data_IF_735133631772
#
_entry.id   IF_735133631772
#
_cell.length_a   1.000
_cell.length_b   1.000
_cell.length_c   1.000
_cell.angle_alpha   90.00
_cell.angle_beta   90.00
_cell.angle_gamma   90.00
#
_symmetry.space_group_name_H-M   'P 1'
#
loop_
_entity.id
_entity.type
_entity.pdbx_description
1 polymer ?
#
# COMPACT_ATOMS: atom_id res chain seq x y z
N UNK A 1 1.47 13.50 21.88
CA UNK A 1 1.92 11.98 21.83
C UNK A 1 1.09 10.95 20.31
N UNK A 2 1.75 10.32 19.59
CA UNK A 2 0.93 10.05 18.81
C UNK A 2 0.91 8.79 19.43
N UNK A 3 -0.02 7.79 19.57
CA UNK A 3 -0.68 6.48 20.23
C UNK A 3 -0.21 5.63 18.98
N UNK A 4 0.87 4.71 19.11
CA UNK A 4 1.44 3.65 18.62
C UNK A 4 0.39 2.85 18.18
N UNK A 5 -0.14 1.88 17.10
CA UNK A 5 -0.94 1.10 16.96
C UNK A 5 -0.75 -0.17 16.70
N UNK A 6 0.98 0.03 16.93
CA UNK A 6 1.06 -1.94 16.45
C UNK A 6 0.83 -2.69 15.31
N UNK A 7 0.57 -1.75 14.43
CA UNK A 7 -0.15 -2.04 12.67
C UNK A 7 1.22 -1.77 11.90
N UNK A 8 1.69 -2.34 11.14
CA UNK A 8 2.71 -2.73 10.27
C UNK A 8 2.40 -2.41 9.13
N UNK A 9 3.37 -1.62 8.52
CA UNK A 9 3.29 -1.24 6.74
C UNK A 9 3.32 -2.38 6.33
N UNK A 10 2.53 -2.68 5.08
CA UNK A 10 2.47 -3.36 4.60
C UNK A 10 3.20 -3.00 3.17
N UNK A 11 4.05 -2.37 3.00
CA UNK A 11 4.97 -1.08 1.50
C UNK A 11 6.48 -2.27 1.95
N UNK A 12 6.59 -2.21 3.27
CA UNK A 12 8.24 -2.29 3.85
C UNK A 12 8.54 -3.75 2.58
N UNK A 13 9.24 -3.23 2.04
CA UNK A 13 10.29 -4.21 1.23
C UNK A 13 9.59 -4.06 -0.36
N UNK A 14 8.87 -3.53 -0.90
CA UNK A 14 7.79 -3.36 -1.88
C UNK A 14 7.85 -2.11 -2.58
N UNK A 15 9.33 -1.40 -2.25
CA UNK A 15 9.48 -0.21 -2.84
C UNK A 15 8.69 0.75 -2.97
N UNK A 16 8.81 2.57 -3.75
CA UNK A 16 8.05 2.84 -3.71
C UNK A 16 6.67 2.56 -5.02
N UNK A 17 5.34 2.88 -3.99
CA UNK A 17 4.42 2.14 -4.53
C UNK A 17 3.37 3.63 -4.63
N UNK A 18 3.46 4.06 -5.56
CA UNK A 18 2.17 5.66 -5.29
C UNK A 18 1.11 5.39 -6.03
N UNK A 19 0.11 5.56 -5.29
CA UNK A 19 -1.48 5.75 -5.69
C UNK A 19 -2.26 6.83 -6.12
N UNK A 20 -1.94 8.09 -5.54
CA UNK A 20 -2.65 9.58 -6.06
C UNK A 20 -1.37 10.28 -6.70
N UNK A 21 -1.84 11.42 -7.31
CA UNK A 21 -3.14 11.59 -7.78
C UNK A 21 -2.49 10.36 -9.21
N UNK A 22 -3.72 9.90 -9.70
CA UNK A 22 -3.64 8.86 -10.64
C UNK A 22 -3.22 9.79 -12.43
N UNK A 23 -3.49 10.79 -12.03
CA UNK A 23 -3.73 11.25 -13.54
C UNK A 23 -2.56 12.14 -13.86
N UNK A 24 -1.54 12.18 -12.73
CA UNK A 24 -0.30 12.35 -12.77
C UNK A 24 1.14 11.40 -13.25
N UNK A 25 2.06 11.88 -13.90
CA UNK A 25 3.53 10.91 -14.03
C UNK A 25 3.87 10.44 -13.08
N UNK A 26 4.17 9.14 -12.84
CA UNK A 26 4.12 8.27 -11.70
C UNK A 26 5.23 8.98 -10.76
N UNK A 27 6.59 9.81 -11.34
CA UNK A 27 7.66 10.62 -10.69
C UNK A 27 6.63 11.83 -9.92
N UNK A 28 5.32 11.93 -10.25
CA UNK A 28 4.81 13.20 -9.12
C UNK A 28 3.69 12.71 -8.59
N UNK A 29 3.44 11.15 -8.10
CA UNK A 29 2.90 10.61 -7.42
C UNK A 29 3.03 10.42 -5.72
N UNK A 30 2.11 10.30 -4.97
CA UNK A 30 2.60 10.21 -3.70
C UNK A 30 1.74 8.88 -3.03
N UNK A 31 1.87 8.36 -2.33
CA UNK A 31 1.74 7.26 -1.72
C UNK A 31 0.98 7.47 -0.30
N UNK A 32 -0.27 7.75 -0.35
CA UNK A 32 -1.51 8.23 0.67
C UNK A 32 -2.73 7.12 0.77
N UNK A 33 -2.15 5.90 0.24
CA UNK A 33 -3.01 4.52 0.48
C UNK A 33 -2.11 3.65 1.06
N UNK A 34 -2.99 3.42 2.35
CA UNK A 34 -1.91 2.80 2.86
C UNK A 34 -2.68 1.26 3.61
N UNK A 35 -2.21 -0.16 3.34
CA UNK A 35 -2.68 -0.88 3.90
C UNK A 35 -1.68 -1.79 5.01
N UNK A 36 -2.32 -1.78 5.97
CA UNK A 36 -1.90 -1.57 7.41
C UNK A 36 -2.54 -3.11 7.89
N UNK A 37 -0.87 -3.85 8.71
CA UNK A 37 -1.68 -5.34 9.12
C UNK A 37 -1.23 -5.68 10.90
N UNK A 38 -1.50 -6.86 11.25
CA UNK A 38 -1.01 -7.07 12.44
C UNK A 38 0.13 -8.04 12.36
N UNK A 39 0.94 -8.36 13.21
CA UNK A 39 1.95 -9.53 13.39
C UNK A 39 1.79 -10.91 12.88
N UNK A 40 0.25 -11.41 13.33
CA UNK A 40 0.01 -12.54 12.70
C UNK A 40 -0.33 -12.43 11.53
N UNK A 41 -0.24 -11.43 10.24
CA UNK A 41 0.02 -11.50 8.86
C UNK A 41 1.34 -10.94 8.71
N UNK A 42 1.42 -11.48 6.99
CA UNK A 42 2.73 -11.23 5.56
C UNK A 42 2.10 -10.90 4.73
N UNK A 43 2.72 -10.24 3.96
CA UNK A 43 2.74 -9.90 2.58
C UNK A 43 3.32 -10.85 2.14
N UNK A 44 2.51 -11.35 0.59
CA UNK A 44 3.15 -12.29 -0.48
C UNK A 44 3.63 -11.42 -1.10
N UNK A 45 2.31 -10.47 -1.47
CA UNK A 45 2.90 -9.57 -2.72
C UNK A 45 2.17 -8.03 -2.60
N UNK A 46 2.61 -7.38 -2.82
CA UNK A 46 1.87 -6.45 -3.46
C UNK A 46 1.86 -5.33 -4.28
N UNK A 47 1.18 -4.75 -4.73
CA UNK A 47 1.66 -3.96 -6.77
C UNK A 47 0.28 -3.04 -6.61
N UNK A 48 0.86 -1.94 -7.39
CA UNK A 48 -0.67 -0.94 -7.70
C UNK A 48 -0.90 -1.77 -9.01
N UNK A 49 -2.46 -1.28 -9.17
CA UNK A 49 -3.17 -1.85 -10.31
C UNK A 49 -3.07 -0.43 -11.61
N UNK A 50 -3.74 -0.79 -12.58
CA UNK A 50 -3.97 -0.36 -13.57
C UNK A 50 -4.77 0.97 -13.12
N UNK A 51 -5.06 2.10 -13.98
CA UNK A 51 -5.79 3.33 -14.06
C UNK A 51 -7.19 2.79 -14.22
N UNK A 52 -8.39 2.93 -13.45
CA UNK A 52 -9.58 2.18 -13.47
C UNK A 52 -10.50 3.60 -13.48
N UNK A 53 -10.18 4.74 -13.66
CA UNK A 53 -10.66 6.16 -13.68
C UNK A 53 -11.43 6.31 -12.45
N UNK A 54 -10.80 5.84 -11.52
CA UNK A 54 -10.36 7.06 -10.17
C UNK A 54 -9.20 7.79 -10.07
N UNK A 55 -9.36 9.20 -9.23
CA UNK A 55 -8.69 9.71 -8.97
C UNK A 55 -6.98 9.24 -7.98
N UNK A 56 -7.33 7.49 -7.72
CA UNK A 56 -6.39 7.06 -6.86
C UNK A 56 -6.31 5.83 -8.33
N UNK A 57 -4.93 5.01 -8.16
CA UNK A 57 -4.68 3.76 -8.20
C UNK A 57 -5.23 2.79 -7.53
N UNK A 58 -5.26 1.52 -7.50
CA UNK A 58 -5.71 0.29 -6.90
C UNK A 58 -4.14 -0.16 -6.39
N UNK A 59 -4.58 0.24 -5.09
CA UNK A 59 -3.17 -0.68 -3.92
C UNK A 59 -3.81 -2.43 -4.26
N UNK A 60 -3.21 -3.10 -4.68
CA UNK A 60 -3.46 -4.45 -4.35
C UNK A 60 -2.49 -5.44 -3.22
N UNK A 61 -2.70 -5.79 -2.58
CA UNK A 61 -2.27 -6.77 -1.34
C UNK A 61 -2.67 -8.35 -1.08
N UNK A 62 -1.15 -8.71 -1.16
CA UNK A 62 -1.72 -10.41 -0.76
C UNK A 62 -1.02 -11.06 0.26
N UNK A 63 -2.29 -11.02 0.95
CA UNK A 63 -1.58 -11.49 2.66
C UNK A 63 -1.97 -13.16 2.80
N UNK A 64 -0.73 -13.53 3.66
CA UNK A 64 -0.98 -15.02 3.84
C UNK A 64 -0.80 -14.85 6.15
N UNK A 65 -1.83 -15.35 6.32
CA UNK A 65 -1.64 -15.75 7.73
C UNK A 65 -0.75 -16.75 8.25
N UNK A 66 0.27 -16.35 9.43
CA UNK A 66 0.80 -17.33 9.85
C UNK A 66 -0.36 -17.63 11.37
N UNK A 67 -0.14 -19.40 11.65
CA UNK A 67 -0.19 -19.44 12.41
C UNK A 67 0.79 -19.53 13.80
#
# INVERSE_FOLDING_TARGET
MSKDSNLINSQIGFGWQTTWPANLPPLLRIPIDHCLHSQSLKIAERSIGSNLGSDHLPLLVKLLYND
#
